data_IF_295035797444
#
_entry.id   IF_295035797444
#
_cell.length_a   1.000
_cell.length_b   1.000
_cell.length_c   1.000
_cell.angle_alpha   90.00
_cell.angle_beta   90.00
_cell.angle_gamma   90.00
#
_symmetry.space_group_name_H-M   'P 1'
#
loop_
_entity.id
_entity.type
_entity.pdbx_description
1 polymer ?
#
# COMPACT_ATOMS: atom_id res chain seq x y z
N UNK A 1 -4.68 -12.76 34.27
CA UNK A 1 -5.61 -13.61 34.01
C UNK A 1 -7.08 -12.72 34.29
N UNK A 2 -7.80 -12.09 33.24
CA UNK A 2 -8.93 -12.16 33.28
C UNK A 2 -10.28 -12.69 34.16
N UNK A 3 -10.37 -12.53 34.97
CA UNK A 3 -11.32 -13.16 35.73
C UNK A 3 -12.62 -12.28 36.12
N UNK A 4 -13.81 -13.24 35.84
CA UNK A 4 -15.29 -12.75 36.23
C UNK A 4 -15.14 -13.02 37.47
N UNK A 5 -15.62 -12.43 38.86
CA UNK A 5 -16.15 -12.74 40.06
C UNK A 5 -17.27 -13.32 39.97
N UNK A 6 -18.16 -15.00 40.50
CA UNK A 6 -19.39 -15.10 40.47
C UNK A 6 -19.97 -14.45 42.02
N UNK A 7 -21.00 -13.77 42.04
CA UNK A 7 -21.63 -14.01 43.71
C UNK A 7 -21.14 -14.43 44.88
N UNK A 8 -20.55 -15.78 44.59
CA UNK A 8 -19.69 -16.93 45.51
C UNK A 8 -18.45 -16.92 45.54
N UNK A 9 -17.80 -15.82 44.98
CA UNK A 9 -16.26 -15.53 45.42
C UNK A 9 -15.85 -16.51 43.94
N UNK A 10 -16.58 -17.50 43.28
CA UNK A 10 -15.25 -18.20 42.36
C UNK A 10 -15.17 -17.26 40.91
N UNK A 11 -13.85 -17.71 41.08
CA UNK A 11 -13.18 -16.92 39.75
C UNK A 11 -13.51 -17.67 38.07
N UNK A 12 -13.87 -17.26 37.23
CA UNK A 12 -14.07 -17.56 35.98
C UNK A 12 -13.20 -17.26 34.74
N UNK A 13 -12.45 -18.02 34.55
CA UNK A 13 -11.63 -17.16 33.96
C UNK A 13 -12.57 -16.66 32.15
N UNK A 14 -12.37 -15.58 32.16
CA UNK A 14 -13.21 -14.58 31.16
C UNK A 14 -12.17 -14.22 29.57
N UNK A 15 -10.63 -14.32 29.92
CA UNK A 15 -9.56 -15.00 29.05
C UNK A 15 -8.87 -15.65 29.17
N UNK A 16 -9.21 -17.00 28.77
CA UNK A 16 -8.31 -18.14 28.14
C UNK A 16 -6.78 -18.25 27.74
N UNK A 17 -6.86 -17.54 26.64
CA UNK A 17 -5.68 -17.27 25.50
C UNK A 17 -4.69 -16.39 26.34
N UNK A 18 -4.16 -16.29 27.40
CA UNK A 18 -3.58 -15.30 28.06
C UNK A 18 -1.80 -15.53 28.66
N UNK A 19 -0.94 -15.19 27.55
CA UNK A 19 0.51 -15.06 27.87
C UNK A 19 0.93 -14.01 29.23
N UNK A 20 1.24 -14.96 30.01
CA UNK A 20 2.15 -14.35 31.42
C UNK A 20 2.73 -13.07 31.09
N UNK A 21 2.51 -11.61 31.37
CA UNK A 21 3.04 -10.69 30.62
C UNK A 21 2.65 -9.58 32.20
N UNK A 22 3.69 -8.73 32.99
CA UNK A 22 3.46 -8.06 33.96
C UNK A 22 2.62 -6.84 33.91
N UNK A 23 2.75 -6.25 32.37
CA UNK A 23 1.62 -5.07 31.40
C UNK A 23 0.65 -5.51 31.34
N UNK A 24 -0.06 -6.72 31.67
CA UNK A 24 -1.44 -6.95 31.27
C UNK A 24 -2.19 -6.42 32.31
N UNK A 25 -3.68 -5.51 31.55
CA UNK A 25 -4.18 -5.22 31.97
C UNK A 25 -4.49 -3.74 32.40
N UNK A 26 -2.69 -3.51 32.71
CA UNK A 26 -2.51 -1.76 32.80
C UNK A 26 -3.12 -0.84 32.02
N UNK A 27 -3.85 0.33 32.65
CA UNK A 27 -4.05 1.37 31.59
C UNK A 27 -5.33 0.84 31.44
N UNK A 28 -6.45 -0.07 31.68
CA UNK A 28 -7.48 -0.14 31.17
C UNK A 28 -8.64 1.04 31.97
N UNK A 29 -9.72 1.29 30.76
CA UNK A 29 -10.27 2.25 31.04
C UNK A 29 -11.93 1.90 30.76
N UNK A 30 -12.68 2.51 31.67
CA UNK A 30 -14.38 2.66 31.51
C UNK A 30 -14.53 3.09 29.99
N UNK A 31 -14.81 2.96 28.92
CA UNK A 31 -15.68 3.32 27.56
C UNK A 31 -16.90 3.05 27.86
N UNK A 32 -18.15 3.31 28.23
CA UNK A 32 -18.75 3.08 28.33
C UNK A 32 -19.94 2.01 26.85
N UNK A 33 -20.56 0.86 27.53
CA UNK A 33 -20.45 0.20 28.50
C UNK A 33 -19.76 -0.90 29.02
N UNK A 34 -18.72 -0.47 28.03
CA UNK A 34 -17.31 -1.54 27.93
C UNK A 34 -16.12 -1.20 28.30
N UNK A 35 -15.41 -2.26 29.56
CA UNK A 35 -14.36 -2.01 29.70
C UNK A 35 -13.61 -1.88 28.19
N UNK A 36 -12.45 -1.78 28.35
CA UNK A 36 -11.35 -1.55 27.53
C UNK A 36 -10.00 -2.02 28.09
N UNK A 37 -9.30 -3.24 27.45
CA UNK A 37 -8.46 -3.91 28.19
C UNK A 37 -7.45 -3.98 27.52
N UNK A 38 -6.24 -3.69 27.87
CA UNK A 38 -4.71 -3.99 26.89
C UNK A 38 -4.35 -5.13 27.40
N UNK A 39 -3.94 -5.93 26.42
CA UNK A 39 -3.19 -6.74 26.61
C UNK A 39 -1.66 -7.48 25.93
N UNK A 40 -0.97 -8.26 26.44
CA UNK A 40 0.16 -8.63 25.56
C UNK A 40 0.10 -9.46 23.93
N UNK A 41 -1.58 -9.77 24.13
CA UNK A 41 -2.09 -10.27 22.91
C UNK A 41 -3.18 -9.11 21.70
N UNK A 42 -3.14 -8.03 22.04
CA UNK A 42 -4.18 -7.31 21.78
C UNK A 42 -4.98 -6.67 23.41
N UNK A 43 -6.29 -5.84 22.38
CA UNK A 43 -6.98 -5.22 23.33
C UNK A 43 -8.46 -6.40 23.11
N UNK A 44 -9.05 -6.48 24.41
CA UNK A 44 -10.47 -6.61 24.79
C UNK A 44 -11.08 -5.55 25.06
N UNK A 45 -12.14 -5.46 24.36
CA UNK A 45 -13.59 -4.98 25.31
C UNK A 45 -14.25 -6.11 25.69
N UNK A 46 -14.94 -6.13 27.11
CA UNK A 46 -15.62 -6.64 28.13
C UNK A 46 -17.00 -5.92 28.77
N UNK A 47 -17.74 -6.41 28.85
CA UNK A 47 -18.79 -6.34 29.48
C UNK A 47 -19.88 -7.94 29.86
N UNK A 48 -20.76 -7.44 31.13
CA UNK A 48 -20.89 -8.96 31.68
C UNK A 48 -21.57 -9.82 30.53
N UNK A 49 -21.08 -10.91 30.14
CA UNK A 49 -21.29 -12.13 29.02
C UNK A 49 -20.92 -11.74 27.48
N UNK A 50 -20.07 -10.93 27.55
CA UNK A 50 -19.19 -10.61 26.45
C UNK A 50 -17.57 -9.96 26.06
N UNK A 51 -17.13 -10.90 25.68
CA UNK A 51 -14.84 -10.67 26.03
C UNK A 51 -15.24 -10.89 24.47
N UNK A 52 -14.55 -9.77 23.84
CA UNK A 52 -14.29 -9.90 22.50
C UNK A 52 -12.77 -9.23 22.55
N UNK A 53 -12.13 -9.62 21.30
CA UNK A 53 -10.80 -8.85 20.42
C UNK A 53 -11.14 -7.45 19.69
N UNK A 54 -10.82 -5.92 20.58
CA UNK A 54 -10.83 -5.11 19.69
C UNK A 54 -10.13 -4.09 19.13
N UNK A 55 -8.84 -4.47 19.23
CA UNK A 55 -7.82 -3.94 18.99
C UNK A 55 -7.49 -3.66 17.56
N UNK A 56 -6.56 -3.06 17.11
CA UNK A 56 -5.73 -2.95 15.41
C UNK A 56 -5.71 -4.52 14.98
N UNK A 57 -5.42 -5.84 16.19
CA UNK A 57 -5.09 -6.77 15.98
C UNK A 57 -6.08 -8.06 14.72
N UNK A 58 -7.34 -6.93 15.40
CA UNK A 58 -8.91 -7.34 13.90
C UNK A 58 -8.57 -6.78 12.91
N UNK A 59 -8.13 -5.82 12.50
CA UNK A 59 -8.09 -5.48 11.42
C UNK A 59 -6.89 -5.95 10.03
N UNK A 60 -8.11 -7.27 10.13
CA UNK A 60 -6.92 -8.28 8.97
C UNK A 60 -7.07 -7.59 7.62
N UNK A 61 -7.70 -6.86 7.16
CA UNK A 61 -8.00 -6.08 5.41
C UNK A 61 -7.09 -5.00 5.74
N UNK A 62 -6.77 -4.41 6.66
CA UNK A 62 -6.05 -3.31 6.67
C UNK A 62 -5.02 -3.79 7.55
N UNK A 63 -3.45 -4.45 6.59
CA UNK A 63 -2.24 -4.59 7.02
C UNK A 63 -1.53 -3.35 7.29
N UNK A 64 -1.75 -2.03 8.10
CA UNK A 64 -1.27 -1.38 8.46
C UNK A 64 0.23 -1.74 9.24
N UNK A 65 1.34 -0.71 9.02
CA UNK A 65 2.70 -0.98 9.68
C UNK A 65 2.46 -0.67 10.90
N UNK A 66 1.35 -0.24 11.71
CA UNK A 66 1.37 0.26 12.42
C UNK A 66 0.89 -1.07 13.71
N UNK A 67 1.75 -1.86 13.76
CA UNK A 67 1.96 -2.62 15.24
C UNK A 67 2.41 -3.00 16.72
N UNK A 68 1.68 -2.77 17.40
CA UNK A 68 2.11 -2.47 18.52
C UNK A 68 1.15 -2.89 19.66
N UNK A 69 1.76 -2.27 20.85
CA UNK A 69 0.66 -2.73 22.08
C UNK A 69 0.34 -1.26 22.65
N UNK A 70 -1.07 -1.74 23.36
CA UNK A 70 -1.58 -0.49 23.93
C UNK A 70 -1.48 -0.42 25.81
N UNK A 71 -0.86 0.68 25.93
CA UNK A 71 -0.21 0.59 27.47
C UNK A 71 -1.08 1.35 28.23
N UNK A 72 -2.31 2.40 27.54
CA UNK A 72 -3.26 3.35 28.28
C UNK A 72 -4.13 3.64 27.30
N UNK A 73 -5.34 3.57 28.00
CA UNK A 73 -6.66 4.22 27.68
C UNK A 73 -7.08 5.53 28.44
N UNK A 74 -7.88 6.21 27.74
CA UNK A 74 -8.79 7.56 28.14
C UNK A 74 -9.72 7.66 27.28
N UNK A 75 -10.82 8.25 27.98
CA UNK A 75 -11.92 8.34 27.17
C UNK A 75 -12.51 9.89 27.26
N UNK A 76 -11.84 10.48 26.25
CA UNK A 76 -12.70 12.07 26.06
C UNK A 76 -14.15 11.94 25.09
N UNK A 77 -15.24 11.82 25.93
CA UNK A 77 -16.72 11.64 25.51
C UNK A 77 -16.93 10.46 24.39
N UNK A 78 -17.44 10.89 23.45
CA UNK A 78 -17.41 9.61 22.25
C UNK A 78 -16.43 9.05 21.65
N UNK A 79 -15.17 9.31 22.40
CA UNK A 79 -13.79 8.85 21.45
C UNK A 79 -13.03 8.21 22.57
N UNK A 80 -12.62 7.36 22.00
CA UNK A 80 -11.60 6.58 22.74
C UNK A 80 -10.41 6.61 22.36
N UNK A 81 -9.26 6.87 23.41
CA UNK A 81 -8.07 7.34 22.97
C UNK A 81 -7.08 6.43 23.81
N UNK A 82 -6.20 5.43 22.56
CA UNK A 82 -5.44 4.81 22.85
C UNK A 82 -3.91 5.06 22.93
N UNK A 83 -3.11 5.05 24.05
CA UNK A 83 -1.77 5.10 24.04
C UNK A 83 -1.11 3.92 23.48
N UNK A 84 -0.46 3.82 22.25
CA UNK A 84 0.17 2.44 21.15
C UNK A 84 1.18 2.53 21.36
N UNK A 85 2.38 1.53 21.92
CA UNK A 85 3.72 1.57 21.75
C UNK A 85 4.43 0.98 20.60
N UNK A 86 4.71 0.90 19.87
CA UNK A 86 5.63 0.40 18.27
C UNK A 86 7.00 0.88 18.46
N UNK A 87 7.63 -0.82 19.02
CA UNK A 87 9.12 -0.24 18.86
C UNK A 87 9.44 0.84 20.26
N UNK A 88 10.34 1.57 20.09
CA UNK A 88 10.66 2.68 20.69
C UNK A 88 9.98 4.01 20.33
N UNK A 89 8.31 4.18 19.90
CA UNK A 89 7.71 4.98 19.16
C UNK A 89 6.34 5.06 19.79
N UNK A 90 6.11 5.72 20.36
CA UNK A 90 4.29 6.09 20.16
C UNK A 90 3.23 6.38 19.64
N UNK A 91 2.18 6.47 19.43
CA UNK A 91 1.16 6.81 18.39
C UNK A 91 -0.07 7.16 19.98
N UNK A 92 -0.56 8.03 19.37
CA UNK A 92 -1.65 8.21 20.53
C UNK A 92 -2.98 7.95 19.31
N UNK A 93 -3.55 6.97 19.41
CA UNK A 93 -4.66 5.98 18.44
C UNK A 93 -6.55 6.73 18.80
N UNK A 94 -7.24 7.21 17.91
CA UNK A 94 -8.71 7.70 18.49
C UNK A 94 -9.18 6.63 17.95
N UNK A 95 -10.11 6.18 18.69
CA UNK A 95 -11.26 5.39 17.94
C UNK A 95 -12.71 5.91 18.25
N UNK A 96 -13.40 5.33 17.48
CA UNK A 96 -15.28 4.86 17.77
C UNK A 96 -15.26 3.55 17.37
N UNK A 97 -16.78 3.48 17.63
CA UNK A 97 -17.84 2.50 17.32
C UNK A 97 -17.70 2.20 16.43
N UNK A 98 -17.41 0.99 15.65
CA UNK A 98 -17.71 1.05 13.93
C UNK A 98 -19.31 0.85 13.72
N UNK A 99 -19.78 1.59 12.81
CA UNK A 99 -21.31 1.34 12.10
C UNK A 99 -21.67 0.27 11.04
N UNK A 100 -22.68 0.03 10.75
CA UNK A 100 -23.09 -0.76 10.28
C UNK A 100 -22.68 -0.66 8.49
N UNK A 101 -22.10 -1.24 7.67
CA UNK A 101 -21.34 -1.36 6.45
C UNK A 101 -19.81 -0.87 6.44
N UNK A 102 -19.44 -0.41 7.37
CA UNK A 102 -17.76 0.09 7.59
C UNK A 102 -16.87 -0.52 7.45
N UNK A 103 -15.81 -0.76 6.96
CA UNK A 103 -15.09 -2.06 6.18
C UNK A 103 -14.19 -2.30 7.45
N UNK A 104 -14.25 -3.87 7.77
CA UNK A 104 -13.18 -4.20 8.70
C UNK A 104 -13.77 -5.32 9.64
N UNK A 105 -13.41 -5.64 10.45
CA UNK A 105 -13.19 -7.05 11.11
C UNK A 105 -13.52 -7.26 13.06
N UNK A 106 -13.13 -5.73 13.29
CA UNK A 106 -12.88 -5.37 14.84
C UNK A 106 -13.98 -5.02 15.25
N UNK A 107 -14.79 -4.98 15.97
CA UNK A 107 -16.10 -3.64 16.46
C UNK A 107 -15.36 -2.03 16.50
N UNK A 108 -14.14 -1.93 16.37
CA UNK A 108 -13.82 -0.74 16.67
C UNK A 108 -13.14 0.11 15.40
N UNK A 109 -13.31 1.40 14.59
CA UNK A 109 -12.48 1.77 14.15
C UNK A 109 -11.17 2.44 14.73
N UNK A 110 -10.12 2.24 14.73
CA UNK A 110 -8.83 2.93 14.71
C UNK A 110 -8.60 4.01 13.80
N UNK A 111 -7.84 5.24 14.33
CA UNK A 111 -6.61 5.73 13.65
C UNK A 111 -6.22 6.33 14.44
N UNK A 112 -4.81 6.95 13.41
CA UNK A 112 -3.87 7.33 14.14
C UNK A 112 -4.00 9.20 14.27
N UNK A 113 -3.64 9.51 15.74
CA UNK A 113 -4.31 11.18 15.97
C UNK A 113 -2.85 11.44 16.24
N UNK A 114 -2.01 10.78 16.82
CA UNK A 114 -0.67 11.27 16.92
C UNK A 114 0.86 10.45 16.91
N UNK A 115 1.67 10.54 16.47
CA UNK A 115 2.71 9.93 16.10
C UNK A 115 3.92 10.34 17.01
N UNK A 116 4.43 10.04 17.74
CA UNK A 116 5.82 10.26 18.04
C UNK A 116 7.17 9.76 17.99
N UNK A 117 7.94 10.16 17.29
CA UNK A 117 9.71 9.05 17.05
C UNK A 117 10.16 9.30 18.36
N UNK A 118 11.02 7.92 18.58
CA UNK A 118 12.13 7.67 19.55
C UNK A 118 11.74 8.09 21.61
N UNK A 119 10.14 8.13 21.47
CA UNK A 119 9.57 8.63 22.46
C UNK A 119 8.79 7.65 23.74
N UNK A 120 9.03 7.21 24.36
CA UNK A 120 8.15 6.29 25.59
C UNK A 120 7.52 6.70 26.56
N UNK A 121 6.37 5.96 26.80
CA UNK A 121 4.86 6.40 27.67
C UNK A 121 4.54 5.11 28.06
N UNK A 122 3.66 4.98 29.06
CA UNK A 122 2.91 3.91 29.49
C UNK A 122 1.64 4.52 30.47
N UNK A 123 1.73 5.86 30.13
CA UNK A 123 0.57 7.02 31.07
C UNK A 123 -0.35 7.50 30.38
N UNK A 124 -1.38 7.68 30.35
CA UNK A 124 -2.43 9.05 29.95
C UNK A 124 -3.67 9.29 31.02
N UNK A 125 -3.73 10.32 30.91
CA UNK A 125 -4.91 11.47 31.47
C UNK A 125 -5.25 12.28 30.97
N UNK A 126 -6.58 12.62 30.79
CA UNK A 126 -7.35 13.36 30.77
C UNK A 126 -7.85 14.34 31.82
N UNK A 127 -7.24 15.68 31.76
CA UNK A 127 -8.18 16.31 32.87
C UNK A 127 -8.81 17.70 32.31
N UNK A 128 -9.90 18.01 32.72
CA UNK A 128 -10.34 19.29 32.59
C UNK A 128 -10.00 20.35 33.84
N UNK A 129 -9.10 20.35 34.39
CA UNK A 129 -8.66 21.30 35.69
C UNK A 129 -8.16 22.71 34.47
N UNK A 130 -8.17 22.24 33.52
CA UNK A 130 -7.45 23.58 32.18
C UNK A 130 -8.26 24.00 31.31
N UNK A 131 -8.45 24.87 30.95
CA UNK A 131 -8.87 25.35 29.80
C UNK A 131 -8.15 25.91 28.67
N UNK A 132 -8.24 25.24 27.61
CA UNK A 132 -9.05 24.22 27.32
C UNK A 132 -8.72 22.69 27.95
N UNK A 133 -9.58 21.57 27.77
CA UNK A 133 -8.84 20.34 28.61
C UNK A 133 -7.91 20.06 27.96
N UNK A 134 -7.06 18.72 28.82
CA UNK A 134 -5.88 18.29 27.98
C UNK A 134 -6.08 16.82 28.45
N UNK A 135 -5.31 16.29 27.36
CA UNK A 135 -4.86 14.94 27.25
C UNK A 135 -3.25 14.91 27.53
N UNK A 136 -3.04 14.67 28.88
CA UNK A 136 -1.65 14.24 29.59
C UNK A 136 -0.75 13.32 29.40
N UNK A 137 -0.19 12.78 29.00
CA UNK A 137 0.71 11.77 28.64
C UNK A 137 2.49 11.98 29.01
N UNK A 138 2.92 10.66 29.52
CA UNK A 138 4.07 10.57 29.67
C UNK A 138 5.15 11.29 28.69
N UNK A 139 6.11 11.60 28.21
CA UNK A 139 7.08 11.56 27.17
C UNK A 139 8.94 11.61 27.67
N UNK A 140 9.05 10.01 27.88
CA UNK A 140 10.10 9.75 28.83
C UNK A 140 9.95 9.92 29.74
N UNK A 141 10.70 11.02 30.54
CA UNK A 141 11.19 11.63 31.46
C UNK A 141 10.59 12.79 31.87
N UNK A 142 9.88 13.40 30.98
CA UNK A 142 9.29 14.69 30.56
C UNK A 142 7.54 13.93 30.53
N UNK A 143 6.51 15.33 30.82
CA UNK A 143 5.09 15.42 30.14
C UNK A 143 4.94 16.01 28.86
N UNK A 144 4.44 15.77 28.07
CA UNK A 144 3.55 16.54 27.09
C UNK A 144 2.07 16.43 27.35
N UNK A 145 1.36 17.05 26.67
CA UNK A 145 0.20 17.27 27.09
C UNK A 145 -0.58 17.61 25.16
N UNK A 146 -2.05 17.21 24.74
CA UNK A 146 -2.76 17.39 23.66
C UNK A 146 -3.77 18.52 24.51
N UNK A 147 -3.87 19.71 23.26
CA UNK A 147 -5.26 20.70 23.96
C UNK A 147 -6.44 20.03 23.20
N UNK A 148 -7.27 19.57 24.00
CA UNK A 148 -8.69 18.96 23.91
C UNK A 148 -9.19 20.13 23.03
N UNK A 149 -10.68 20.06 22.90
CA UNK A 149 -11.74 21.11 22.19
C UNK A 149 -12.76 21.16 23.47
N UNK A 150 -12.97 22.42 23.91
CA UNK A 150 -13.74 22.89 25.16
C UNK A 150 -15.17 22.44 24.84
N UNK A 151 -15.36 22.05 23.39
CA UNK A 151 -17.17 21.67 23.07
C UNK A 151 -17.21 20.32 22.98
N UNK A 152 -17.40 19.69 24.31
CA UNK A 152 -17.44 18.76 24.90
C UNK A 152 -17.27 17.23 23.80
N UNK A 153 -15.99 17.44 23.67
CA UNK A 153 -15.37 16.49 22.28
C UNK A 153 -15.74 16.29 20.80
N UNK A 154 -16.28 17.22 20.43
CA UNK A 154 -16.44 17.82 19.24
C UNK A 154 -15.21 18.50 19.45
N UNK A 155 -14.61 18.57 17.25
CA UNK A 155 -13.28 19.37 16.85
C UNK A 155 -14.05 20.64 16.84
N UNK A 156 -13.52 21.63 17.49
CA UNK A 156 -13.59 22.85 17.29
C UNK A 156 -12.69 23.89 16.82
N UNK A 157 -12.64 23.50 15.50
CA UNK A 157 -11.69 24.57 14.79
C UNK A 157 -11.56 25.53 14.25
N UNK A 158 -12.85 26.43 14.55
CA UNK A 158 -12.65 27.96 15.00
C UNK A 158 -12.42 28.48 16.32
N UNK A 159 -11.94 27.74 17.61
CA UNK A 159 -11.71 28.28 18.37
C UNK A 159 -10.15 28.73 18.54
N UNK A 160 -10.31 29.47 19.10
CA UNK A 160 -8.90 30.61 19.42
C UNK A 160 -7.96 29.87 19.90
N UNK A 161 -8.30 29.07 20.91
CA UNK A 161 -7.35 27.64 21.73
C UNK A 161 -6.94 26.63 20.59
N UNK A 162 -8.12 26.15 19.51
CA UNK A 162 -7.54 25.16 18.83
C UNK A 162 -6.11 24.84 17.96
N UNK A 163 -5.41 23.93 18.27
CA UNK A 163 -3.72 24.15 17.71
C UNK A 163 -4.20 23.37 16.75
N UNK A 164 -3.30 23.24 15.26
CA UNK A 164 -3.32 22.11 14.94
C UNK A 164 -2.11 21.73 14.83
N UNK A 165 -1.38 20.65 14.99
CA UNK A 165 0.03 19.77 14.69
C UNK A 165 0.94 20.31 13.57
N UNK A 166 1.96 20.71 13.76
CA UNK A 166 2.79 21.25 12.49
C UNK A 166 3.58 20.15 11.62
N UNK A 167 3.35 18.98 12.65
CA UNK A 167 4.02 18.12 11.59
C UNK A 167 3.35 16.29 12.08
N UNK A 168 3.14 15.41 11.01
CA UNK A 168 2.71 13.82 11.28
C UNK A 168 2.76 12.86 10.29
N UNK A 169 2.36 12.40 10.54
CA UNK A 169 2.53 10.81 9.59
C UNK A 169 1.22 9.96 9.54
N UNK A 170 0.32 9.40 8.48
CA UNK A 170 -0.72 9.02 8.51
C UNK A 170 -0.79 8.21 7.61
N UNK A 171 -0.83 6.78 7.48
CA UNK A 171 -0.61 5.67 6.22
C UNK A 171 -2.09 5.24 5.67
N UNK A 172 -2.19 4.91 4.37
CA UNK A 172 -3.67 4.39 4.01
C UNK A 172 -3.49 2.83 4.18
N UNK A 173 -4.18 2.40 3.62
CA UNK A 173 -4.47 1.06 3.31
C UNK A 173 -4.25 0.69 2.43
N UNK A 174 -3.58 -0.98 2.23
CA UNK A 174 -3.12 -1.11 0.92
C UNK A 174 -4.19 -1.38 0.06
N UNK A 175 -3.73 -1.25 -0.81
CA UNK A 175 -4.71 -0.78 -2.23
C UNK A 175 -4.10 -2.45 -3.18
N UNK A 176 -5.47 -3.34 -3.21
CA UNK A 176 -5.65 -4.30 -4.20
C UNK A 176 -6.17 -4.30 -5.29
N UNK A 177 -6.43 -3.12 -5.21
CA UNK A 177 -7.60 -2.99 -6.63
C UNK A 177 -8.79 -4.17 -7.21
N UNK A 178 -8.85 -4.88 -6.17
CA UNK A 178 -9.68 -6.29 -6.31
C UNK A 178 -9.39 -7.05 -7.17
N UNK A 179 -7.78 -6.87 -7.80
CA UNK A 179 -6.99 -7.81 -8.30
C UNK A 179 -5.74 -8.68 -7.84
N UNK A 180 -5.53 -9.45 -7.34
CA UNK A 180 -4.56 -10.61 -7.38
C UNK A 180 -3.18 -10.23 -8.15
N UNK A 181 -3.15 -10.46 -9.28
CA UNK A 181 -1.95 -10.23 -10.12
C UNK A 181 -1.49 -8.71 -10.18
N UNK A 182 -0.33 -9.07 -10.72
CA UNK A 182 0.40 -8.09 -11.00
C UNK A 182 -0.43 -6.69 -11.58
N UNK A 183 0.11 -5.76 -11.43
CA UNK A 183 -0.41 -4.41 -11.57
C UNK A 183 0.59 -3.21 -12.16
N UNK A 184 0.29 -2.47 -12.89
CA UNK A 184 1.10 -1.40 -12.71
C UNK A 184 0.75 0.05 -12.21
N UNK A 185 0.92 0.95 -11.54
CA UNK A 185 0.27 1.84 -10.48
C UNK A 185 0.77 3.29 -11.60
N UNK A 186 0.03 3.83 -12.44
CA UNK A 186 0.80 4.62 -12.93
C UNK A 186 0.76 6.08 -12.68
N UNK A 187 -0.51 6.21 -11.42
CA UNK A 187 -0.36 7.66 -10.74
C UNK A 187 -1.03 7.54 -9.15
N UNK A 188 -0.93 8.66 -8.92
CA UNK A 188 -1.67 9.25 -7.73
C UNK A 188 -2.35 10.85 -7.65
N UNK A 189 -3.40 11.10 -7.73
CA UNK A 189 -4.51 12.08 -7.24
C UNK A 189 -4.80 12.62 -6.09
N UNK A 190 -3.79 13.79 -5.48
CA UNK A 190 -4.29 14.54 -4.13
C UNK A 190 -4.68 15.84 -4.86
N UNK A 191 -5.72 16.41 -3.40
CA UNK A 191 -6.41 17.65 -3.90
C UNK A 191 -5.52 18.36 -2.43
N UNK A 192 -4.73 19.59 -2.74
CA UNK A 192 -4.55 20.50 -1.38
C UNK A 192 -5.36 21.89 -1.48
N UNK A 193 -5.79 21.57 0.08
CA UNK A 193 -6.59 22.73 0.10
C UNK A 193 -6.40 23.87 1.41
N UNK A 194 -6.59 24.89 1.34
CA UNK A 194 -6.59 26.08 2.14
C UNK A 194 -5.22 26.77 2.69
N UNK A 195 -4.58 26.50 2.81
CA UNK A 195 -3.27 27.34 3.47
C UNK A 195 -1.77 26.55 3.15
N UNK A 196 -1.66 25.50 1.99
CA UNK A 196 -0.29 25.04 1.73
C UNK A 196 0.66 26.54 0.91
N UNK A 197 2.00 25.82 1.19
CA UNK A 197 2.61 26.92 1.26
C UNK A 197 4.17 25.84 0.99
N UNK A 198 5.09 26.78 0.24
CA UNK A 198 6.29 25.81 0.45
C UNK A 198 6.93 25.58 1.64
N UNK A 199 6.18 25.88 2.88
CA UNK A 199 6.99 25.54 4.45
C UNK A 199 5.72 24.80 4.76
N UNK A 200 4.67 24.45 4.42
CA UNK A 200 3.56 23.51 4.95
C UNK A 200 2.77 22.81 3.39
N UNK A 201 3.13 21.47 3.66
CA UNK A 201 2.73 20.78 2.66
C UNK A 201 3.21 19.07 3.34
N UNK A 202 2.30 18.13 2.36
CA UNK A 202 2.50 16.85 2.26
C UNK A 202 3.34 16.71 1.42
N UNK A 203 4.06 15.68 1.92
CA UNK A 203 4.94 14.53 1.48
C UNK A 203 4.52 13.32 1.01
N UNK A 204 4.36 12.74 -0.25
CA UNK A 204 3.25 11.60 -0.52
C UNK A 204 4.05 10.89 -1.10
N UNK A 205 4.03 9.22 -0.36
CA UNK A 205 5.20 8.34 -0.44
C UNK A 205 4.40 7.25 -0.66
N UNK A 206 4.87 6.20 -1.67
CA UNK A 206 4.69 4.96 -1.88
C UNK A 206 5.45 3.53 -1.95
N UNK A 207 4.69 2.83 -0.77
CA UNK A 207 5.28 1.25 -1.38
C UNK A 207 4.46 0.73 -1.68
N UNK A 208 5.36 -0.61 -2.55
CA UNK A 208 4.64 -1.57 -3.49
C UNK A 208 5.01 -2.59 -2.67
N UNK A 209 4.19 -3.70 -2.89
CA UNK A 209 4.36 -5.17 -1.83
C UNK A 209 5.04 -5.22 -0.88
N UNK A 210 4.77 -4.05 -0.13
CA UNK A 210 5.59 -3.98 0.96
C UNK A 210 7.06 -3.67 1.15
N UNK A 211 7.73 -3.36 -0.07
CA UNK A 211 8.82 -2.46 -0.34
C UNK A 211 9.00 -1.06 0.62
N UNK A 212 10.32 -0.95 0.12
CA UNK A 212 10.42 0.42 1.09
C UNK A 212 9.88 1.75 0.34
N UNK A 213 9.57 2.23 1.01
CA UNK A 213 8.81 3.90 0.94
C UNK A 213 9.91 4.74 0.20
N UNK A 214 9.12 4.99 -1.36
CA UNK A 214 9.49 6.24 -1.73
C UNK A 214 9.22 7.21 -1.66
N UNK A 215 9.07 9.13 -2.16
CA UNK A 215 8.47 9.89 -2.09
C UNK A 215 8.38 10.37 -3.55
N UNK A 216 9.57 9.72 -4.59
CA UNK A 216 10.38 9.91 -5.63
C UNK A 216 8.97 9.56 -6.99
N UNK A 217 8.99 10.57 -7.83
CA UNK A 217 7.83 10.48 -8.94
C UNK A 217 8.62 9.91 -10.38
N UNK A 218 8.01 9.45 -11.42
CA UNK A 218 9.06 9.53 -12.30
C UNK A 218 10.13 10.05 -12.92
N UNK A 219 9.83 11.28 -12.48
CA UNK A 219 11.06 12.01 -13.08
C UNK A 219 12.32 12.52 -12.03
N UNK A 220 11.95 11.72 -10.82
CA UNK A 220 13.04 11.74 -10.11
C UNK A 220 12.37 12.88 -8.65
N UNK A 221 11.70 13.62 -8.96
CA UNK A 221 11.46 14.40 -8.20
C UNK A 221 10.30 14.13 -6.83
N UNK A 222 10.50 15.34 -5.73
CA UNK A 222 9.36 14.39 -4.66
C UNK A 222 8.02 15.24 -4.90
N UNK A 223 7.54 13.97 -4.46
CA UNK A 223 6.02 13.88 -4.72
C UNK A 223 5.11 14.51 -3.79
N UNK A 224 5.35 16.39 -3.59
CA UNK A 224 5.08 17.28 -2.84
C UNK A 224 3.94 17.83 -3.09
N UNK A 225 2.75 17.87 -2.06
CA UNK A 225 2.07 19.19 -1.97
C UNK A 225 2.02 20.18 -1.21
N UNK A 226 2.42 21.24 -1.88
CA UNK A 226 2.87 22.25 -0.93
C UNK A 226 2.21 23.75 -2.15
N UNK A 227 0.73 23.72 -2.48
CA UNK A 227 -0.03 24.51 -2.68
C UNK A 227 -1.66 23.84 -3.41
N UNK A 228 -2.41 24.75 -2.79
CA UNK A 228 -3.65 24.22 -2.98
C UNK A 228 -4.56 24.13 -4.53
N UNK A 229 -5.00 23.00 -4.73
CA UNK A 229 -5.49 22.81 -5.48
C UNK A 229 -5.27 20.83 -6.17
N UNK A 230 -5.41 20.81 -7.41
CA UNK A 230 -5.00 19.60 -7.71
C UNK A 230 -3.72 19.42 -8.25
N UNK A 231 -3.22 18.03 -7.73
CA UNK A 231 -1.94 17.58 -7.81
C UNK A 231 -2.09 16.11 -8.73
N UNK A 232 -1.38 15.99 -9.66
CA UNK A 232 -1.21 14.49 -9.63
C UNK A 232 0.30 14.36 -10.06
N UNK A 233 1.14 13.01 -9.65
CA UNK A 233 2.27 12.61 -9.45
C UNK A 233 1.77 11.30 -10.21
N UNK A 234 2.92 10.72 -10.95
CA UNK A 234 3.12 9.92 -11.88
C UNK A 234 4.29 8.96 -11.08
N UNK A 235 3.83 7.53 -11.05
CA UNK A 235 4.54 6.88 -10.39
C UNK A 235 5.98 6.72 -11.25
N UNK A 236 6.82 5.91 -10.92
CA UNK A 236 8.12 5.30 -11.87
C UNK A 236 7.80 4.08 -12.63
N UNK A 237 8.00 3.80 -13.97
CA UNK A 237 7.78 2.65 -14.70
C UNK A 237 8.19 1.41 -13.53
N UNK A 238 8.81 1.25 -12.85
CA UNK A 238 8.95 0.52 -11.57
C UNK A 238 8.34 0.17 -10.47
N UNK A 239 7.02 0.88 -10.34
CA UNK A 239 6.04 0.98 -9.31
C UNK A 239 5.21 -0.08 -10.21
N UNK A 240 5.45 -1.32 -10.28
CA UNK A 240 4.44 -2.95 -10.26
C UNK A 240 4.32 -3.62 -9.06
N UNK A 241 3.23 -4.15 -9.29
CA UNK A 241 2.66 -5.27 -8.60
C UNK A 241 2.03 -5.57 -7.75
N UNK A 242 1.51 -6.13 -6.94
CA UNK A 242 0.06 -6.94 -6.30
C UNK A 242 -0.72 -5.78 -5.48
N UNK A 243 -0.14 -5.04 -4.89
CA UNK A 243 -0.31 -4.41 -4.08
C UNK A 243 0.34 -2.84 -3.89
N UNK A 244 -0.27 -2.17 -3.36
CA UNK A 244 0.46 -0.53 -3.14
C UNK A 244 -0.23 0.37 -2.07
N UNK A 245 0.59 0.35 -1.08
CA UNK A 245 0.30 1.13 0.24
C UNK A 245 1.32 2.92 -0.07
N UNK A 246 0.45 4.12 0.94
CA UNK A 246 0.54 5.36 0.86
C UNK A 246 1.01 5.31 2.37
N UNK A 247 2.00 6.38 2.45
CA UNK A 247 2.05 7.26 3.54
C UNK A 247 2.18 8.76 3.05
N UNK A 248 1.77 9.57 4.18
CA UNK A 248 1.00 10.71 4.07
C UNK A 248 1.97 11.79 5.79
N UNK A 249 3.30 12.43 4.77
CA UNK A 249 3.89 13.37 5.98
C UNK A 249 3.71 14.23 5.96
N UNK A 250 2.95 14.97 6.64
CA UNK A 250 3.12 16.29 6.47
C UNK A 250 3.69 17.16 7.18
N UNK A 251 4.50 18.70 6.98
CA UNK A 251 4.65 19.22 7.40
C UNK A 251 4.15 20.95 7.57
N UNK A 252 4.15 21.50 8.72
CA UNK A 252 3.60 23.15 8.81
C UNK A 252 4.12 24.05 10.03
N UNK A 253 3.95 24.87 9.49
CA UNK A 253 5.09 26.18 10.29
C UNK A 253 3.42 27.14 10.91
N UNK A 254 2.72 26.43 10.77
CA UNK A 254 1.69 27.40 11.88
C UNK A 254 0.51 26.40 12.35
N UNK A 255 0.55 26.91 13.66
CA UNK A 255 -0.64 26.03 14.44
C UNK A 255 -2.17 26.59 14.48
N UNK A 256 -2.09 27.73 13.37
CA UNK A 256 -3.47 28.30 13.30
C UNK A 256 -4.11 28.24 11.84
N UNK A 257 -2.95 27.40 10.99
CA UNK A 257 -3.07 27.24 9.78
C UNK A 257 -3.05 26.27 9.39
N UNK A 258 -3.58 25.14 8.94
CA UNK A 258 -2.63 23.63 8.80
C UNK A 258 -3.21 23.19 7.02
N UNK A 259 -1.95 22.63 7.08
CA UNK A 259 -1.75 21.42 5.26
C UNK A 259 -2.80 20.57 5.22
N UNK A 260 -4.30 20.94 4.69
CA UNK A 260 -5.36 20.15 4.29
C UNK A 260 -5.22 19.57 2.99
N UNK A 261 -5.06 17.87 2.68
CA UNK A 261 -6.02 17.51 2.17
C UNK A 261 -7.51 17.14 2.26
N UNK A 262 -7.85 17.04 0.71
CA UNK A 262 -9.72 16.88 0.64
C UNK A 262 -9.89 15.85 0.17
N UNK A 263 -8.68 15.49 -1.05
CA UNK A 263 -8.78 14.33 -2.10
C UNK A 263 -7.61 13.42 -2.01
N UNK A 264 -7.64 12.12 -2.25
CA UNK A 264 -6.72 11.46 -2.19
C UNK A 264 -7.23 10.26 -3.21
N UNK A 265 -7.04 9.69 -4.35
CA UNK A 265 -7.38 8.67 -5.20
C UNK A 265 -5.83 8.21 -5.87
N UNK A 266 -5.53 6.70 -5.63
CA UNK A 266 -4.56 5.82 -5.92
C UNK A 266 -5.23 5.55 -7.64
N UNK A 267 -4.14 5.32 -8.38
CA UNK A 267 -4.36 4.57 -9.76
C UNK A 267 -3.99 3.16 -10.10
N UNK A 268 -4.28 2.13 -10.38
CA UNK A 268 -4.01 0.81 -11.08
C UNK A 268 -4.43 0.33 -12.31
N UNK A 269 -3.65 -0.12 -13.12
CA UNK A 269 -4.09 -0.47 -14.39
C UNK A 269 -3.48 -2.15 -14.96
N UNK A 270 -4.48 -3.28 -14.88
CA UNK A 270 -3.86 -4.74 -14.57
C UNK A 270 -3.13 -4.79 -16.16
N UNK A 271 -2.04 -5.71 -15.46
CA UNK A 271 -0.85 -6.01 -16.61
C UNK A 271 -1.48 -7.06 -17.63
N UNK A 272 -1.72 -6.53 -19.05
CA UNK A 272 -1.66 -7.21 -19.80
C UNK A 272 -0.65 -8.28 -19.85
N UNK A 273 -1.45 -9.96 -20.11
CA UNK A 273 0.08 -10.64 -20.34
C UNK A 273 0.48 -10.48 -21.57
N UNK A 274 1.64 -10.36 -21.40
CA UNK A 274 3.22 -9.93 -22.70
C UNK A 274 2.95 -11.27 -23.19
N UNK A 275 3.15 -11.53 -24.38
CA UNK A 275 3.59 -12.74 -24.82
C UNK A 275 5.14 -12.16 -25.80
N UNK A 276 6.20 -12.84 -25.55
CA UNK A 276 7.17 -12.22 -26.32
C UNK A 276 7.24 -12.76 -27.48
N UNK A 277 7.52 -11.75 -28.40
CA UNK A 277 7.76 -12.08 -29.71
C UNK A 277 9.31 -11.81 -30.39
N UNK A 278 9.78 -12.97 -30.77
CA UNK A 278 11.19 -12.91 -31.39
C UNK A 278 11.19 -12.49 -32.76
N UNK A 279 12.00 -11.50 -33.17
CA UNK A 279 12.53 -11.06 -34.25
C UNK A 279 13.73 -11.46 -34.71
N UNK A 280 13.34 -11.93 -35.83
CA UNK A 280 14.89 -12.65 -36.78
C UNK A 280 14.95 -12.17 -37.92
N UNK A 281 15.93 -11.38 -38.46
CA UNK A 281 16.27 -11.70 -39.94
C UNK A 281 17.04 -12.56 -40.34
N UNK A 282 16.24 -12.97 -41.32
CA UNK A 282 16.84 -13.87 -42.83
C UNK A 282 17.29 -13.62 -43.48
N UNK A 283 18.84 -13.51 -44.18
CA UNK A 283 19.30 -13.89 -45.58
C UNK A 283 18.65 -14.42 -46.23
N UNK A 284 18.08 -14.80 -47.57
CA UNK A 284 17.75 -15.56 -48.22
C UNK A 284 18.57 -15.56 -49.60
N UNK A 285 19.29 -17.04 -49.78
CA UNK A 285 20.35 -17.16 -51.10
C UNK A 285 19.97 -18.66 -51.03
N UNK A 286 20.17 -18.63 -52.32
CA UNK A 286 20.54 -19.97 -53.21
C UNK A 286 21.74 -20.91 -52.56
N UNK A 287 22.81 -20.35 -52.39
CA UNK A 287 24.17 -21.06 -52.08
C UNK A 287 24.25 -21.21 -50.37
N UNK A 288 23.35 -21.18 -49.20
CA UNK A 288 23.79 -21.10 -48.13
C UNK A 288 23.75 -22.40 -47.85
N UNK A 289 24.77 -22.95 -47.91
CA UNK A 289 24.91 -24.24 -47.11
C UNK A 289 24.86 -24.35 -46.01
N UNK A 290 23.77 -25.02 -44.93
CA UNK A 290 24.04 -25.27 -43.57
C UNK A 290 23.57 -26.75 -43.20
N UNK A 291 22.66 -27.26 -43.88
CA UNK A 291 22.78 -28.83 -43.83
C UNK A 291 22.91 -29.69 -44.72
N UNK A 292 23.88 -30.60 -44.55
CA UNK A 292 23.76 -31.31 -46.15
C UNK A 292 22.48 -32.82 -45.85
N UNK A 293 22.21 -32.60 -47.22
CA UNK A 293 21.03 -33.98 -47.72
C UNK A 293 19.65 -32.79 -47.60
N UNK A 294 19.69 -31.75 -48.10
CA UNK A 294 18.21 -30.97 -48.30
C UNK A 294 18.53 -30.08 -49.68
N UNK A 295 17.28 -30.14 -50.09
CA UNK A 295 17.05 -30.02 -51.74
C UNK A 295 17.58 -28.59 -51.95
N UNK A 296 18.40 -28.23 -52.60
CA UNK A 296 19.25 -26.72 -53.23
C UNK A 296 18.09 -25.80 -53.62
N UNK A 297 17.46 -24.69 -52.95
CA UNK A 297 15.74 -23.71 -53.22
C UNK A 297 16.33 -22.57 -53.86
N UNK A 298 16.22 -22.31 -54.94
CA UNK A 298 16.29 -20.42 -55.08
C UNK A 298 15.84 -19.60 -54.05
N UNK A 299 16.45 -18.60 -53.87
CA UNK A 299 16.10 -17.71 -52.66
C UNK A 299 14.28 -17.35 -53.08
N UNK A 300 13.82 -16.95 -54.05
CA UNK A 300 12.56 -17.58 -54.63
C UNK A 300 11.94 -17.86 -53.49
N UNK A 301 12.31 -19.07 -54.01
CA UNK A 301 11.47 -20.78 -53.50
C UNK A 301 11.70 -20.86 -52.03
N UNK A 302 12.48 -20.09 -51.22
CA UNK A 302 12.48 -20.05 -49.90
C UNK A 302 11.56 -18.90 -49.07
N UNK A 303 11.72 -17.89 -50.12
CA UNK A 303 10.62 -16.86 -49.41
C UNK A 303 9.30 -17.03 -50.17
N UNK A 304 8.85 -18.23 -51.02
CA UNK A 304 7.45 -18.57 -50.97
C UNK A 304 7.21 -19.61 -49.95
N UNK A 305 7.91 -20.42 -49.31
CA UNK A 305 8.27 -21.46 -48.44
C UNK A 305 7.93 -20.44 -47.42
N UNK A 306 8.72 -19.78 -47.04
CA UNK A 306 7.74 -18.49 -45.61
C UNK A 306 6.54 -17.83 -45.78
N UNK A 307 5.99 -17.46 -47.30
CA UNK A 307 5.15 -17.24 -46.94
C UNK A 307 4.07 -18.25 -46.74
N UNK A 308 4.17 -19.31 -47.15
CA UNK A 308 2.99 -20.71 -46.64
C UNK A 308 3.03 -20.90 -45.00
N UNK A 309 4.61 -20.87 -44.59
CA UNK A 309 4.54 -20.77 -43.51
C UNK A 309 3.75 -20.08 -42.58
N UNK A 310 3.61 -18.75 -43.26
CA UNK A 310 3.19 -17.35 -42.38
C UNK A 310 1.07 -17.71 -42.58
N UNK A 311 1.31 -18.36 -43.72
CA UNK A 311 -0.48 -18.82 -43.75
C UNK A 311 -0.50 -20.14 -42.70
N UNK A 312 -0.05 -20.41 -42.64
CA UNK A 312 -0.16 -21.91 -41.62
C UNK A 312 -0.54 -21.84 -40.65
N UNK A 313 -1.31 -22.63 -39.95
CA UNK A 313 -1.53 -22.89 -38.45
C UNK A 313 -1.34 -23.79 -37.39
N UNK A 314 -0.08 -24.50 -38.19
CA UNK A 314 0.49 -25.34 -37.30
C UNK A 314 1.71 -24.53 -36.77
N UNK A 315 2.33 -24.60 -35.30
CA UNK A 315 3.06 -24.40 -34.98
C UNK A 315 4.60 -24.83 -35.72
N UNK A 316 5.60 -24.20 -36.19
CA UNK A 316 7.28 -23.93 -36.20
C UNK A 316 7.62 -25.00 -35.11
N UNK A 317 8.38 -25.49 -35.25
CA UNK A 317 9.28 -26.03 -34.43
C UNK A 317 11.13 -25.05 -34.63
N UNK A 318 11.10 -24.43 -33.86
CA UNK A 318 12.34 -23.79 -33.51
C UNK A 318 13.27 -24.83 -32.64
N UNK A 319 14.73 -24.55 -33.32
CA UNK A 319 15.59 -25.11 -32.74
C UNK A 319 16.82 -24.31 -32.71
N UNK A 320 17.54 -23.55 -32.13
CA UNK A 320 18.84 -22.85 -31.98
C UNK A 320 18.96 -22.30 -30.70
N UNK A 321 19.92 -21.76 -30.13
CA UNK A 321 20.82 -21.47 -29.11
C UNK A 321 19.94 -21.44 -27.83
N UNK A 322 18.76 -21.49 -27.62
CA UNK A 322 18.01 -21.77 -26.76
C UNK A 322 17.89 -23.02 -26.10
N UNK A 323 18.36 -23.83 -26.53
CA UNK A 323 18.92 -25.22 -25.77
C UNK A 323 17.22 -26.56 -26.15
N UNK A 324 16.44 -26.25 -25.84
CA UNK A 324 14.76 -26.72 -26.28
C UNK A 324 14.12 -26.75 -27.23
N UNK A 325 13.48 -27.57 -27.96
CA UNK A 325 12.88 -27.42 -29.67
C UNK A 325 11.46 -27.00 -28.79
N UNK A 326 11.27 -26.07 -29.16
CA UNK A 326 10.07 -24.99 -28.86
C UNK A 326 8.88 -24.63 -30.44
N UNK A 327 7.58 -24.56 -30.02
CA UNK A 327 6.39 -24.66 -30.76
C UNK A 327 6.97 -22.96 -30.85
N UNK A 328 6.75 -22.62 -31.72
CA UNK A 328 6.45 -21.21 -32.35
C UNK A 328 5.69 -20.78 -33.32
N UNK A 329 4.69 -19.53 -33.45
CA UNK A 329 3.92 -19.39 -34.44
C UNK A 329 4.68 -17.80 -35.13
N UNK A 330 4.32 -18.11 -36.87
CA UNK A 330 4.45 -17.26 -37.01
C UNK A 330 3.49 -16.05 -37.02
N UNK A 331 3.98 -14.66 -36.50
CA UNK A 331 3.11 -13.54 -36.24
C UNK A 331 3.04 -12.54 -37.52
N UNK A 332 4.27 -12.36 -38.37
CA UNK A 332 4.14 -11.36 -39.22
C UNK A 332 5.69 -11.78 -40.43
N UNK A 333 5.27 -11.69 -41.49
CA UNK A 333 6.51 -11.42 -42.62
C UNK A 333 7.11 -11.14 -43.26
N UNK A 334 7.84 -9.85 -42.82
CA UNK A 334 8.06 -8.85 -43.96
C UNK A 334 9.23 -8.64 -44.79
N UNK A 335 9.16 -8.75 -45.85
CA UNK A 335 10.50 -8.52 -46.87
C UNK A 335 11.14 -6.90 -46.72
N UNK A 336 12.51 -6.97 -46.09
CA UNK A 336 13.00 -6.09 -45.77
C UNK A 336 13.71 -5.35 -46.82
N UNK A 337 14.36 -5.72 -47.41
CA UNK A 337 15.37 -5.66 -49.06
C UNK A 337 15.32 -6.91 -50.16
N UNK A 338 15.12 -6.39 -51.62
CA UNK A 338 15.51 -7.10 -52.63
C UNK A 338 17.14 -7.03 -52.85
N UNK A 339 18.18 -7.44 -52.95
CA UNK A 339 19.42 -7.21 -53.90
C UNK A 339 19.69 -8.11 -54.78
N UNK A 340 19.60 -7.24 -55.80
CA UNK A 340 19.85 -8.36 -57.38
C UNK A 340 20.73 -7.08 -57.97
N UNK A 341 21.60 -8.26 -58.19
CA UNK A 341 22.72 -7.72 -58.92
C UNK A 341 22.88 -8.30 -60.89
N UNK A 342 23.16 -7.54 -61.80
CA UNK A 342 22.83 -7.65 -63.02
C UNK A 342 22.58 -9.34 -63.47
N UNK A 343 23.40 -10.17 -63.34
CA UNK A 343 24.13 -11.70 -63.39
C UNK A 343 24.26 -12.57 -62.46
N UNK A 344 23.63 -12.44 -61.34
CA UNK A 344 23.50 -12.87 -60.40
C UNK A 344 21.46 -13.14 -60.31
N UNK A 345 21.14 -14.04 -59.05
CA UNK A 345 19.89 -14.37 -58.45
C UNK A 345 20.10 -13.53 -57.67
N UNK A 346 18.30 -13.14 -57.45
CA UNK A 346 17.99 -12.41 -56.31
C UNK A 346 18.10 -12.30 -54.87
N UNK A 347 18.71 -11.71 -54.23
CA UNK A 347 18.86 -12.01 -52.60
C UNK A 347 17.87 -11.23 -52.19
N UNK A 348 16.88 -11.88 -50.67
CA UNK A 348 16.28 -11.29 -50.04
C UNK A 348 16.39 -11.59 -48.38
N UNK A 349 16.12 -10.37 -48.01
CA UNK A 349 16.60 -9.87 -46.78
C UNK A 349 14.90 -10.08 -46.24
N UNK A 350 14.35 -10.89 -45.31
CA UNK A 350 13.07 -10.74 -44.56
C UNK A 350 13.18 -10.69 -43.14
N UNK A 351 12.35 -10.20 -42.54
CA UNK A 351 12.34 -9.91 -40.95
C UNK A 351 10.75 -11.05 -40.69
N UNK A 352 11.62 -12.01 -39.84
CA UNK A 352 10.30 -12.91 -39.26
C UNK A 352 10.07 -12.55 -38.06
N UNK A 353 8.82 -12.14 -37.33
CA UNK A 353 8.27 -12.12 -36.35
C UNK A 353 7.89 -13.68 -35.69
N UNK A 354 8.54 -14.16 -34.79
CA UNK A 354 7.92 -15.60 -34.58
C UNK A 354 7.47 -15.48 -32.90
N UNK A 355 6.48 -15.98 -32.39
CA UNK A 355 5.70 -15.90 -31.11
C UNK A 355 5.05 -17.08 -30.38
N UNK A 356 6.03 -17.17 -29.18
CA UNK A 356 5.56 -18.70 -28.32
C UNK A 356 3.58 -18.11 -28.19
N UNK A 357 2.58 -19.59 -28.31
CA UNK A 357 1.42 -19.00 -27.79
C UNK A 357 1.55 -20.18 -26.77
N UNK A 358 1.38 -19.88 -25.66
CA UNK A 358 1.22 -20.61 -24.14
C UNK A 358 -0.93 -21.20 -24.67
N UNK A 359 -1.12 -22.09 -25.17
CA UNK A 359 -2.15 -23.03 -25.13
C UNK A 359 -2.44 -22.88 -23.23
N UNK A 360 -3.88 -22.10 -23.23
CA UNK A 360 -3.92 -22.45 -21.88
C UNK A 360 -3.89 -23.81 -21.01
#
# INVERSE_FOLDING_TARGET
>A
GLFGVSPEGKGTPLIKRMVRDDDNCLGMEMFEPYAMIPHSRGVYRFVPGLVESAGLEKELINESPVRGRFKAFVVDNQWLLGLLTVGATIYIMMARDRGGGEPGFGPMIWDTWIYLAATTSQAMFLSTLTSPPRLWFGNDNNISYIKLSASAGAPDVDDSAYRFAQSGLRYTHKYTFGDWRDKDFPKVVVVGKGTLSAARYWDVYFSVDGGAYSALDIDGDTMRVNSDGLHTFYLPLTAVGREIQFHLDFTGDSTTAPPEINYFEPFAVPQSKKVPINLIQLHLVRDAKLDMGQEVRSAAEQLSDLHTLDESSTPLVASGPWGEDKNMWVKSLRLVSVLQEPDLEAEYLVEVALQERKVA
#
